data_IF_104005843865
#
_entry.id   IF_104005843865
#
_cell.length_a   1.000
_cell.length_b   1.000
_cell.length_c   1.000
_cell.angle_alpha   90.00
_cell.angle_beta   90.00
_cell.angle_gamma   90.00
#
_symmetry.space_group_name_H-M   'P 1'
#
loop_
_entity.id
_entity.type
_entity.pdbx_description
1 polymer ?
#
# COMPACT_ATOMS: atom_id res chain seq x y z
N UNK A 1 -55.55 -22.69 10.23
CA UNK A 1 -54.81 -23.38 9.75
C UNK A 1 -53.61 -21.94 8.75
N UNK A 2 -52.91 -20.92 9.41
CA UNK A 2 -52.72 -19.62 8.87
C UNK A 2 -51.87 -18.68 9.39
N UNK A 3 -50.13 -19.60 9.96
CA UNK A 3 -49.06 -18.57 10.48
C UNK A 3 -48.18 -19.39 10.38
N UNK A 4 -47.70 -19.84 8.68
CA UNK A 4 -46.49 -19.91 8.40
C UNK A 4 -45.56 -18.83 7.46
N UNK A 5 -46.17 -17.99 7.15
CA UNK A 5 -46.06 -17.32 6.33
C UNK A 5 -44.97 -15.89 6.69
N UNK A 6 -45.38 -15.61 7.89
CA UNK A 6 -44.95 -14.11 7.81
C UNK A 6 -43.47 -14.14 8.46
N UNK A 7 -43.32 -15.57 9.06
CA UNK A 7 -41.90 -15.49 9.47
C UNK A 7 -40.43 -15.96 8.71
N UNK A 8 -41.13 -16.21 7.28
CA UNK A 8 -40.17 -16.25 5.85
C UNK A 8 -39.81 -15.16 5.20
N UNK A 9 -41.01 -14.00 5.48
CA UNK A 9 -40.42 -12.97 4.61
C UNK A 9 -39.70 -12.01 5.18
N UNK A 10 -39.88 -12.37 6.96
CA UNK A 10 -38.91 -11.09 7.68
C UNK A 10 -37.20 -11.96 7.87
N UNK A 11 -37.27 -13.19 7.51
CA UNK A 11 -36.09 -13.78 7.88
C UNK A 11 -35.52 -13.03 6.41
N UNK A 12 -35.84 -13.57 5.23
CA UNK A 12 -35.17 -13.26 3.80
C UNK A 12 -35.04 -11.54 3.98
N UNK A 13 -35.56 -10.59 4.63
CA UNK A 13 -35.28 -9.16 4.75
C UNK A 13 -34.15 -9.08 5.57
N UNK A 14 -34.47 -9.30 6.61
CA UNK A 14 -33.00 -9.83 7.25
C UNK A 14 -31.43 -10.03 6.65
N UNK A 15 -31.38 -11.02 5.65
CA UNK A 15 -30.41 -11.85 5.03
C UNK A 15 -30.04 -10.16 4.32
N UNK A 16 -30.87 -9.99 3.56
CA UNK A 16 -30.34 -8.93 2.10
C UNK A 16 -30.26 -7.81 2.95
N UNK A 17 -30.50 -7.66 4.20
CA UNK A 17 -29.75 -6.38 5.36
C UNK A 17 -28.12 -5.92 5.46
N UNK A 18 -28.39 -7.54 6.11
CA UNK A 18 -26.88 -8.05 6.62
C UNK A 18 -25.57 -7.93 5.34
N UNK A 19 -26.25 -8.18 4.46
CA UNK A 19 -24.96 -8.67 2.91
C UNK A 19 -25.30 -6.93 2.31
N UNK A 20 -26.67 -6.04 2.68
CA UNK A 20 -25.47 -4.87 2.02
C UNK A 20 -24.91 -4.24 2.93
N UNK A 21 -24.40 -4.52 4.24
CA UNK A 21 -23.42 -4.06 5.33
C UNK A 21 -21.79 -4.69 5.51
N UNK A 22 -21.70 -5.55 4.51
CA UNK A 22 -20.39 -5.33 3.55
C UNK A 22 -19.89 -4.95 2.52
N UNK A 23 -19.42 -3.73 3.49
CA UNK A 23 -18.31 -2.37 2.64
C UNK A 23 -17.34 -3.58 2.08
N UNK A 24 -17.50 -3.48 0.53
CA UNK A 24 -15.61 -3.76 0.53
C UNK A 24 -14.97 -3.32 0.51
N UNK A 25 -14.31 -4.54 1.51
CA UNK A 25 -12.95 -3.20 1.43
C UNK A 25 -12.09 -3.68 0.62
N UNK A 26 -11.65 -2.42 -0.63
CA UNK A 26 -10.94 -2.89 -1.89
C UNK A 26 -9.40 -2.77 -1.17
N UNK A 27 -8.68 -3.59 -0.89
CA UNK A 27 -7.25 -3.63 -0.61
C UNK A 27 -6.63 -3.61 -2.09
N UNK A 28 -5.97 -2.59 -2.62
CA UNK A 28 -5.07 -2.20 -3.75
C UNK A 28 -3.75 -3.29 -3.84
N UNK A 29 -4.22 -4.77 -3.96
CA UNK A 29 -3.16 -5.49 -4.36
C UNK A 29 -1.88 -5.05 -5.09
N UNK A 30 -2.19 -4.22 -5.99
CA UNK A 30 -1.36 -3.74 -6.94
C UNK A 30 -0.70 -2.96 -6.69
N UNK A 31 -0.71 -2.08 -5.88
CA UNK A 31 0.00 -0.73 -5.14
C UNK A 31 -1.01 0.32 -5.58
N UNK A 32 -0.66 1.34 -4.58
CA UNK A 32 -1.01 2.89 -4.75
C UNK A 32 -0.51 3.81 -4.77
N UNK A 33 -0.62 4.78 -6.05
CA UNK A 33 -0.15 5.95 -6.11
C UNK A 33 -0.44 7.02 -4.77
N UNK A 34 0.17 8.39 -4.27
CA UNK A 34 0.27 8.93 -2.60
C UNK A 34 -0.99 9.63 -2.99
N UNK A 35 -1.41 9.95 -4.16
CA UNK A 35 -2.80 11.10 -4.35
C UNK A 35 -4.36 10.34 -4.59
N UNK A 36 -4.18 9.06 -3.98
CA UNK A 36 -5.39 8.29 -4.30
C UNK A 36 -6.46 8.37 -3.32
N UNK A 37 -6.18 9.26 -1.98
CA UNK A 37 -7.08 9.43 -1.14
C UNK A 37 -8.42 9.97 -1.44
N UNK A 38 -8.53 10.44 -2.84
CA UNK A 38 -9.44 11.49 -3.90
C UNK A 38 -9.23 12.68 -3.33
N UNK A 39 -8.29 13.03 -2.17
CA UNK A 39 -7.89 14.58 -1.55
C UNK A 39 -6.71 15.26 -2.42
N UNK A 40 -5.79 14.66 -3.27
CA UNK A 40 -4.97 14.99 -3.61
C UNK A 40 -3.46 15.56 -2.75
N UNK A 41 -3.64 15.26 -1.43
CA UNK A 41 -2.67 15.51 -0.08
C UNK A 41 -2.84 14.34 0.20
N UNK A 42 -1.33 13.78 0.33
CA UNK A 42 -0.56 12.85 0.70
C UNK A 42 0.20 12.80 2.12
N UNK A 43 0.12 14.08 2.63
CA UNK A 43 0.52 14.68 3.70
C UNK A 43 -0.10 14.62 4.92
N UNK A 44 -1.49 14.53 4.48
CA UNK A 44 -2.40 14.84 5.65
C UNK A 44 -3.19 13.33 5.50
N UNK A 45 -3.46 12.72 4.66
CA UNK A 45 -4.88 11.31 4.94
C UNK A 45 -4.20 10.09 5.19
N UNK A 46 -2.52 10.08 4.99
CA UNK A 46 -2.17 8.69 4.65
C UNK A 46 -2.75 7.50 4.67
N UNK A 47 -2.35 6.33 4.43
CA UNK A 47 -3.51 5.48 3.80
C UNK A 47 -4.89 4.79 4.53
N UNK A 48 -6.17 5.63 3.74
CA UNK A 48 -7.55 5.60 4.12
C UNK A 48 -8.08 4.20 4.42
N UNK A 49 -7.36 3.45 2.96
CA UNK A 49 -8.33 2.30 2.74
C UNK A 49 -8.61 1.06 3.97
N UNK A 50 -7.61 1.27 4.83
CA UNK A 50 -7.89 -0.03 5.66
C UNK A 50 -7.97 0.95 6.96
N UNK A 51 -7.48 1.64 6.92
CA UNK A 51 -7.69 2.52 8.96
C UNK A 51 -8.15 3.86 8.70
N UNK A 52 -8.89 4.80 9.25
CA UNK A 52 -8.74 6.24 9.30
C UNK A 52 -7.42 6.60 10.52
N UNK A 53 -7.09 5.83 11.02
CA UNK A 53 -6.05 5.74 12.06
C UNK A 53 -4.81 5.41 11.83
N UNK A 54 -3.29 5.80 11.97
CA UNK A 54 -2.08 4.94 11.84
C UNK A 54 -2.32 3.93 12.96
N UNK A 55 -1.75 2.85 12.78
CA UNK A 55 -1.81 1.62 13.99
C UNK A 55 -0.71 1.82 14.49
N UNK A 56 -0.46 1.90 15.69
CA UNK A 56 1.07 2.01 16.33
C UNK A 56 1.65 0.70 16.22
N UNK A 57 0.97 -0.29 15.97
CA UNK A 57 1.78 -1.60 15.79
C UNK A 57 2.58 -1.82 14.77
N UNK A 58 2.50 -0.69 14.08
CA UNK A 58 3.47 -0.92 12.32
C UNK A 58 4.35 -0.07 12.50
N UNK A 59 5.71 -0.03 12.41
CA UNK A 59 6.92 0.50 11.94
C UNK A 59 7.78 0.56 10.97
N UNK A 60 7.11 1.66 10.40
CA UNK A 60 7.83 1.69 8.84
C UNK A 60 9.34 2.45 9.33
N UNK A 61 10.18 1.19 8.34
CA UNK A 61 11.86 1.42 8.54
C UNK A 61 12.49 1.78 6.91
N UNK A 62 13.27 2.81 6.94
CA UNK A 62 13.42 3.36 5.36
C UNK A 62 15.04 3.56 5.53
N UNK A 63 16.13 2.29 5.22
CA UNK A 63 17.61 2.58 5.03
C UNK A 63 18.11 2.82 4.02
N UNK A 64 18.93 3.33 4.17
CA UNK A 64 20.02 3.38 2.56
C UNK A 64 19.93 5.31 2.33
N UNK A 65 19.41 5.83 2.98
CA UNK A 65 19.04 7.43 2.42
C UNK A 65 20.48 8.56 3.08
N UNK A 66 20.94 8.78 2.51
CA UNK A 66 22.29 9.15 2.54
C UNK A 66 22.01 10.25 3.40
N UNK A 67 23.08 11.32 4.14
CA UNK A 67 22.98 12.23 4.47
C UNK A 67 23.46 13.50 4.16
N UNK A 68 24.53 13.29 3.04
CA UNK A 68 24.97 14.31 1.37
C UNK A 68 24.66 13.39 0.81
N UNK A 69 23.83 13.44 -0.34
CA UNK A 69 24.19 12.81 -1.30
C UNK A 69 25.11 14.02 -2.71
N UNK A 70 25.60 13.30 -3.30
CA UNK A 70 26.41 13.84 -4.64
C UNK A 70 25.26 13.49 -5.85
N UNK A 71 25.72 14.74 -6.62
CA UNK A 71 24.73 14.94 -8.24
C UNK A 71 24.98 13.87 -9.29
N UNK A 72 23.77 13.00 -9.59
CA UNK A 72 23.70 12.59 -10.40
C UNK A 72 23.79 10.61 -10.05
N UNK A 73 24.17 10.71 -8.44
CA UNK A 73 24.55 9.61 -8.02
C UNK A 73 22.98 8.37 -7.29
N UNK A 74 23.48 7.54 -7.71
CA UNK A 74 22.46 6.57 -7.22
C UNK A 74 22.40 5.61 -5.90
N UNK A 75 21.62 5.49 -5.30
CA UNK A 75 21.56 4.83 -3.70
C UNK A 75 20.43 3.95 -3.96
N UNK A 76 21.17 2.86 -3.49
CA UNK A 76 19.91 1.84 -2.91
C UNK A 76 19.13 2.22 -1.60
N UNK A 77 17.92 2.19 -1.39
CA UNK A 77 17.02 2.25 -0.27
C UNK A 77 15.97 1.03 -0.07
N UNK A 78 16.45 0.79 1.22
CA UNK A 78 15.30 -0.34 1.93
C UNK A 78 14.27 0.09 2.43
N UNK A 79 13.10 -0.44 2.15
CA UNK A 79 11.56 0.22 3.15
C UNK A 79 11.36 -1.43 3.49
N UNK A 80 11.34 -1.57 4.63
CA UNK A 80 10.74 -2.62 5.60
C UNK A 80 9.68 -1.91 6.55
N UNK A 81 8.83 -3.30 6.63
CA UNK A 81 7.29 -2.88 7.42
C UNK A 81 7.43 -4.05 8.81
N UNK A 82 7.37 -3.65 10.34
CA UNK A 82 7.69 -4.39 11.12
C UNK A 82 6.34 -4.20 12.11
N UNK A 83 6.11 -5.29 12.29
CA UNK A 83 4.61 -5.53 13.15
C UNK A 83 3.34 -5.17 12.14
N UNK A 84 2.38 -4.91 13.16
CA UNK A 84 0.93 -4.93 12.03
C UNK A 84 0.44 -6.50 12.19
N UNK A 85 -0.65 -6.93 11.84
CA UNK A 85 -1.19 -8.24 11.31
C UNK A 85 -0.61 -9.38 11.30
N UNK A 86 -0.68 -10.56 11.75
CA UNK A 86 0.03 -11.97 11.01
C UNK A 86 0.18 -11.81 10.06
N UNK A 87 0.96 -12.27 9.28
CA UNK A 87 1.29 -12.56 7.69
C UNK A 87 0.40 -13.85 7.27
N UNK A 88 -0.78 -13.83 6.43
CA UNK A 88 -1.18 -15.38 5.97
C UNK A 88 -0.45 -14.92 4.47
N UNK A 89 0.19 -16.26 4.35
CA UNK A 89 1.13 -16.58 2.86
C UNK A 89 0.48 -16.91 1.69
N UNK A 90 -1.26 -17.10 1.91
CA UNK A 90 -2.22 -16.73 0.89
C UNK A 90 -2.79 -15.86 0.62
N UNK A 91 -2.51 -14.88 1.24
CA UNK A 91 -2.94 -13.31 1.21
C UNK A 91 -1.67 -12.57 1.30
N UNK A 92 -2.19 -10.73 1.04
CA UNK A 92 -1.45 -10.24 0.58
C UNK A 92 -0.76 -9.49 2.22
N UNK A 93 0.87 -9.30 2.21
CA UNK A 93 1.17 -9.27 3.44
C UNK A 93 1.70 -8.16 3.96
N UNK A 94 1.60 -7.09 3.20
CA UNK A 94 1.94 -5.13 2.86
C UNK A 94 1.96 -4.95 1.82
N UNK A 95 2.38 -3.47 1.89
CA UNK A 95 2.10 -2.84 0.95
C UNK A 95 3.33 -1.38 1.19
N UNK A 96 3.43 -0.60 0.22
CA UNK A 96 4.69 0.79 0.44
C UNK A 96 3.71 1.68 -0.59
N UNK A 97 3.46 3.05 -0.86
CA UNK A 97 4.06 3.67 -1.63
C UNK A 97 4.64 4.88 -0.98
N UNK A 98 5.81 5.47 -1.59
CA UNK A 98 6.78 6.19 -2.01
C UNK A 98 6.45 7.37 -3.07
N UNK A 99 7.19 8.66 -2.49
CA UNK A 99 7.57 9.85 -3.67
C UNK A 99 8.86 10.25 -3.51
N UNK A 100 8.91 11.11 -3.75
CA UNK A 100 10.35 11.55 -3.83
C UNK A 100 9.83 13.37 -4.52
N UNK A 101 10.60 13.87 -3.68
CA UNK A 101 10.53 15.38 -4.36
C UNK A 101 10.99 15.93 -4.99
N UNK A 102 12.47 15.42 -5.53
CA UNK A 102 13.58 15.49 -6.48
C UNK A 102 14.06 14.39 -6.42
N UNK A 103 15.32 14.29 -7.83
CA UNK A 103 15.93 12.96 -8.48
C UNK A 103 14.55 11.78 -8.93
N UNK A 104 15.25 11.11 -8.77
CA UNK A 104 14.22 9.71 -9.40
C UNK A 104 14.16 8.50 -8.87
N UNK A 105 12.99 7.70 -8.99
CA UNK A 105 12.88 6.40 -8.20
C UNK A 105 12.61 5.20 -9.08
N UNK A 106 13.53 3.81 -9.00
CA UNK A 106 13.87 2.64 -9.77
C UNK A 106 13.77 1.11 -8.99
N UNK A 107 13.14 0.68 -9.67
CA UNK A 107 13.24 -0.64 -8.90
C UNK A 107 14.85 -1.18 -8.65
N UNK A 108 15.09 -1.83 -7.47
CA UNK A 108 16.27 -1.93 -7.88
C UNK A 108 16.73 -3.57 -8.54
N UNK A 109 17.82 -3.73 -8.56
CA UNK A 109 18.01 -5.30 -9.27
C UNK A 109 17.60 -6.24 -8.93
N UNK A 110 16.76 -7.05 -9.28
CA UNK A 110 16.20 -8.59 -9.16
C UNK A 110 14.56 -8.08 -8.13
N UNK A 111 14.07 -7.10 -8.09
CA UNK A 111 12.93 -6.31 -7.32
C UNK A 111 12.27 -5.99 -8.35
N UNK A 112 12.59 -5.87 -9.72
CA UNK A 112 11.71 -5.51 -10.80
C UNK A 112 10.27 -5.79 -10.91
N UNK A 113 9.96 -6.93 -10.24
CA UNK A 113 8.63 -7.84 -10.22
C UNK A 113 7.94 -7.65 -9.21
N UNK A 114 8.62 -6.85 -8.03
CA UNK A 114 8.02 -6.58 -7.15
C UNK A 114 7.96 -5.15 -6.57
N UNK A 115 8.04 -4.27 -7.62
CA UNK A 115 8.11 -2.89 -7.33
C UNK A 115 7.71 -2.18 -8.90
N UNK A 116 6.96 -0.93 -9.02
CA UNK A 116 6.98 -0.63 -10.24
C UNK A 116 6.51 1.31 -9.90
N UNK A 117 6.66 2.26 -10.78
CA UNK A 117 5.89 3.10 -10.45
C UNK A 117 4.45 3.67 -10.75
N UNK A 118 4.35 4.47 -10.04
CA UNK A 118 2.33 4.54 -10.14
C UNK A 118 2.37 5.62 -11.41
N UNK A 119 1.61 4.96 -12.39
CA UNK A 119 1.12 6.50 -13.20
C UNK A 119 1.78 6.31 -14.49
N UNK A 120 3.57 5.82 -14.39
CA UNK A 120 4.90 6.26 -14.92
C UNK A 120 5.13 7.35 -14.58
N UNK A 121 5.17 8.01 -13.53
CA UNK A 121 6.00 8.70 -12.66
C UNK A 121 7.00 8.40 -11.91
N UNK A 122 8.08 8.41 -12.17
CA UNK A 122 9.82 7.86 -12.30
C UNK A 122 9.84 8.58 -10.48
N UNK A 123 8.98 9.90 -10.07
CA UNK A 123 9.43 10.37 -8.64
C UNK A 123 8.60 9.83 -7.63
N UNK A 124 7.33 8.28 -8.42
CA UNK A 124 6.93 7.72 -7.33
C UNK A 124 7.09 6.10 -7.64
N UNK A 125 6.93 5.08 -6.88
CA UNK A 125 7.25 3.89 -6.24
C UNK A 125 6.55 3.35 -5.62
N UNK A 126 6.06 1.99 -5.97
CA UNK A 126 4.75 1.35 -4.94
C UNK A 126 5.12 -0.02 -5.37
N UNK A 127 4.39 -0.91 -4.65
CA UNK A 127 5.00 -2.34 -4.82
C UNK A 127 3.79 -3.07 -5.99
N UNK A 128 4.13 -4.14 -6.19
CA UNK A 128 3.26 -4.37 -6.91
C UNK A 128 2.31 -6.09 -6.63
N UNK A 129 1.69 -6.39 -7.23
CA UNK A 129 1.25 -7.49 -6.68
C UNK A 129 1.66 -8.86 -6.12
N UNK A 130 2.84 -8.86 -7.08
CA UNK A 130 3.87 -9.88 -6.50
C UNK A 130 4.57 -9.23 -4.95
N UNK A 131 4.79 -7.97 -4.96
CA UNK A 131 5.65 -7.48 -3.87
C UNK A 131 4.48 -7.40 -2.78
N UNK A 132 3.43 -7.20 -3.13
CA UNK A 132 2.30 -7.38 -1.85
C UNK A 132 2.31 -8.36 -0.98
N UNK A 133 3.02 -9.97 -2.01
CA UNK A 133 2.44 -10.96 -1.53
C UNK A 133 4.23 -11.57 -0.80
N UNK A 134 4.91 -10.21 -0.92
CA UNK A 134 6.30 -10.37 0.43
C UNK A 134 6.20 -10.26 2.09
N UNK A 135 6.31 -11.76 1.80
CA UNK A 135 6.22 -12.32 3.70
C UNK A 135 6.97 -11.30 4.11
N UNK A 136 8.76 -11.23 3.92
CA UNK A 136 8.75 -10.55 4.74
C UNK A 136 9.00 -8.24 5.07
N UNK A 137 7.79 -8.11 4.09
CA UNK A 137 7.69 -7.12 4.50
C UNK A 137 8.99 -5.77 3.79
N UNK A 138 9.78 -6.30 2.95
CA UNK A 138 10.71 -5.78 2.60
C UNK A 138 11.33 -5.65 1.09
N UNK A 139 11.04 -4.43 0.74
CA UNK A 139 11.41 -3.85 -0.75
C UNK A 139 12.57 -3.13 -1.06
N UNK A 140 12.86 -3.40 -2.17
CA UNK A 140 14.52 -2.39 -2.75
C UNK A 140 14.04 -1.72 -3.64
N UNK A 141 14.39 -0.06 -3.51
CA UNK A 141 14.43 0.76 -4.78
C UNK A 141 15.60 1.69 -4.96
N UNK A 142 15.62 1.98 -5.74
CA UNK A 142 17.34 2.62 -6.20
C UNK A 142 16.36 4.43 -6.11
N UNK A 143 17.24 5.40 -5.38
CA UNK A 143 16.82 6.49 -5.66
C UNK A 143 18.26 7.36 -6.12
N UNK A 144 17.99 7.91 -7.56
CA UNK A 144 19.06 8.51 -8.19
C UNK A 144 18.86 10.01 -7.83
N UNK A 145 20.03 10.79 -7.47
CA UNK A 145 19.95 11.96 -6.99
C UNK A 145 19.54 12.99 -8.15
N UNK A 146 19.35 14.08 -8.78
CA UNK A 146 19.14 15.17 -9.50
C UNK A 146 20.48 15.16 -9.95
N UNK A 147 20.83 16.08 -11.11
CA UNK A 147 21.86 16.34 -11.46
C UNK A 147 22.54 17.54 -10.97
N UNK A 148 21.69 18.28 -10.09
CA UNK A 148 22.00 19.92 -9.39
C UNK A 148 20.95 19.47 -8.48
N UNK A 149 21.59 20.14 -7.46
CA UNK A 149 20.72 20.93 -6.24
C UNK A 149 21.13 22.06 -6.33
#
# INVERSE_FOLDING_TARGET
MKMHHLTSRRLLTLTCFALLLAGSTQAYSTGIGGDEDGNGDVSVAGCTCHSELPDNSVTLILEGVPYHYSAGTSYELKIQIIGGPTIDTTSNAGGFSMRVSFGTLAAAEGYESETHHWDDDSTTMTHSGSGAENAERTWHVVWTAPDSG
#
